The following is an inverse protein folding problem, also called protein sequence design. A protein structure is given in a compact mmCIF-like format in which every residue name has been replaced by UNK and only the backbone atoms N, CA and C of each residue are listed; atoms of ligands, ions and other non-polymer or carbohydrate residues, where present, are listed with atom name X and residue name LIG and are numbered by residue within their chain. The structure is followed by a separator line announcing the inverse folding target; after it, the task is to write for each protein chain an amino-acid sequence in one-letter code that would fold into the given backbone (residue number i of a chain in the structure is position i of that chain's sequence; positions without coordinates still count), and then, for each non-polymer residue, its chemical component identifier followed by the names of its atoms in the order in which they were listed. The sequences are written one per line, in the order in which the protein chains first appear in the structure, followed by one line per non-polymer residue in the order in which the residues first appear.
data_IF_831437084726
#
_entry.id   IF_831437084726
#
_cell.length_a   1.000
_cell.length_b   1.000
_cell.length_c   1.000
_cell.angle_alpha   90.00
_cell.angle_beta   90.00
_cell.angle_gamma   90.00
#
_symmetry.space_group_name_H-M   'P 1'
#
loop_
_entity.id
_entity.type
_entity.pdbx_description
1 polymer ?
#
# COMPACT_ATOMS: atom_id res chain seq x y z
N UNK A 1 32.09 -11.10 10.34
CA UNK A 1 31.32 -9.91 9.80
C UNK A 1 31.71 -8.78 10.30
N UNK A 2 31.82 -8.33 8.76
CA UNK A 2 32.45 -6.62 9.35
C UNK A 2 31.56 -5.60 8.53
N UNK A 3 31.45 -4.63 9.44
CA UNK A 3 30.63 -3.58 9.77
C UNK A 3 30.50 -3.14 7.98
N UNK A 4 31.33 -3.58 6.91
CA UNK A 4 31.28 -3.04 5.59
C UNK A 4 30.07 -3.92 5.15
N UNK A 5 29.83 -4.82 5.63
CA UNK A 5 28.91 -5.80 4.69
C UNK A 5 27.63 -5.47 5.21
N UNK A 6 27.61 -4.62 5.90
CA UNK A 6 26.16 -4.08 6.20
C UNK A 6 25.86 -3.15 5.26
N UNK A 7 26.74 -2.05 4.48
CA UNK A 7 26.54 -1.07 4.19
C UNK A 7 26.82 -1.62 2.90
N UNK A 8 26.75 -2.32 2.44
CA UNK A 8 26.45 -3.37 0.78
C UNK A 8 25.05 -4.08 0.41
N UNK A 9 24.80 -4.02 1.08
CA UNK A 9 22.96 -4.99 0.99
C UNK A 9 22.55 -3.56 0.92
N UNK A 10 23.03 -2.74 -0.10
CA UNK A 10 21.88 -1.61 -0.86
C UNK A 10 21.04 -2.25 -2.05
N UNK A 11 20.73 -2.92 -1.71
CA UNK A 11 19.54 -3.08 -2.74
C UNK A 11 18.60 -1.92 -2.15
N UNK A 12 18.53 -1.40 -3.32
CA UNK A 12 17.91 0.26 -3.34
C UNK A 12 15.98 -0.63 -3.50
N UNK A 13 15.97 -0.47 -1.82
CA UNK A 13 14.85 -0.86 -1.38
C UNK A 13 13.58 -0.08 -2.09
N UNK A 14 12.03 -1.28 -2.56
CA UNK A 14 11.70 -1.17 -3.55
C UNK A 14 10.86 0.28 -2.86
N UNK A 15 10.30 1.57 -4.14
CA UNK A 15 9.71 2.98 -3.49
C UNK A 15 8.10 2.81 -3.04
N UNK A 16 7.42 2.04 -3.26
CA UNK A 16 6.38 1.56 -2.63
C UNK A 16 6.59 1.06 -1.24
N UNK A 17 7.74 0.30 -0.81
CA UNK A 17 8.03 -0.43 0.55
C UNK A 17 8.23 1.14 1.39
N UNK A 18 9.06 1.75 0.98
CA UNK A 18 9.67 2.59 1.22
C UNK A 18 8.96 3.62 1.82
N UNK A 19 7.91 4.27 0.96
CA UNK A 19 6.55 4.88 1.23
C UNK A 19 5.95 4.49 2.12
N UNK A 20 5.32 2.94 1.94
CA UNK A 20 4.67 2.35 2.90
C UNK A 20 5.04 2.74 4.25
N UNK A 21 6.55 2.40 4.51
CA UNK A 21 6.94 2.02 5.89
C UNK A 21 6.98 3.77 6.53
N UNK A 22 7.51 4.50 5.76
CA UNK A 22 7.30 6.12 5.86
C UNK A 22 6.45 6.05 6.49
N UNK A 23 4.94 6.19 6.14
CA UNK A 23 3.88 6.87 6.54
C UNK A 23 3.19 5.34 7.84
N UNK A 24 3.79 4.00 7.75
CA UNK A 24 3.43 3.26 8.83
C UNK A 24 4.12 3.89 10.36
N UNK A 25 5.19 4.41 9.95
CA UNK A 25 6.21 4.85 10.89
C UNK A 25 5.65 6.39 11.68
N UNK A 26 5.03 7.26 10.88
CA UNK A 26 4.56 8.16 11.11
C UNK A 26 3.00 8.19 11.77
N UNK A 27 2.54 7.07 11.66
CA UNK A 27 1.03 6.68 12.27
C UNK A 27 1.69 5.82 13.50
N UNK A 28 2.68 5.86 14.47
CA UNK A 28 3.13 5.05 15.12
C UNK A 28 3.31 3.34 14.77
N UNK A 29 2.85 3.37 14.38
CA UNK A 29 2.35 1.51 13.49
C UNK A 29 3.71 0.92 13.40
N UNK A 30 4.12 0.01 14.71
CA UNK A 30 5.79 -0.36 14.57
C UNK A 30 5.42 -1.97 14.34
N UNK A 31 4.26 -2.93 14.23
CA UNK A 31 4.24 -4.31 13.74
C UNK A 31 5.36 -4.52 12.72
N UNK A 32 5.84 -5.45 12.74
CA UNK A 32 7.06 -6.43 11.83
C UNK A 32 5.91 -6.95 10.35
N UNK A 33 6.25 -6.33 9.47
CA UNK A 33 5.93 -6.60 8.24
C UNK A 33 6.61 -8.00 7.88
N UNK A 34 5.66 -9.04 7.58
CA UNK A 34 5.88 -10.22 7.03
C UNK A 34 6.48 -9.76 5.87
N UNK A 35 5.53 -9.74 4.98
CA UNK A 35 5.29 -9.79 3.81
C UNK A 35 4.79 -8.53 3.01
N UNK A 36 4.67 -7.20 1.97
CA UNK A 36 4.13 -6.30 1.22
C UNK A 36 3.81 -6.60 0.14
N UNK A 37 2.42 -6.00 -0.45
CA UNK A 37 2.27 -6.40 -1.74
C UNK A 37 1.54 -4.92 -2.11
N UNK A 38 2.07 -4.23 -3.62
CA UNK A 38 1.69 -2.79 -4.02
C UNK A 38 0.33 -3.83 -5.01
N UNK A 39 -0.78 -2.80 -4.80
CA UNK A 39 -2.28 -3.78 -5.26
C UNK A 39 -2.28 -2.65 -6.84
N UNK A 40 -2.83 -1.66 -6.70
CA UNK A 40 -2.61 -0.77 -7.59
C UNK A 40 -2.84 0.57 -6.81
N UNK A 41 -3.62 1.83 -7.82
CA UNK A 41 -3.74 2.70 -7.30
C UNK A 41 -4.63 3.55 -8.50
N UNK A 42 -5.32 4.41 -7.90
CA UNK A 42 -6.86 4.92 -8.61
C UNK A 42 -6.90 6.52 -7.93
N UNK A 43 -7.50 7.43 -8.42
CA UNK A 43 -7.58 9.14 -8.34
C UNK A 43 -8.52 9.25 -7.29
N UNK A 44 -7.72 9.81 -5.86
CA UNK A 44 -8.29 10.56 -4.68
C UNK A 44 -9.61 11.18 -5.22
N UNK A 45 -10.62 10.35 -4.61
CA UNK A 45 -12.74 11.00 -4.53
C UNK A 45 -13.21 10.17 -3.24
N UNK A 46 -13.79 10.99 -2.86
CA UNK A 46 -14.45 10.72 -1.85
C UNK A 46 -15.40 9.01 -2.70
N UNK A 47 -15.72 9.71 -3.80
CA UNK A 47 -16.67 8.28 -4.17
C UNK A 47 -16.14 7.05 -4.76
N UNK A 48 -14.78 7.36 -4.95
CA UNK A 48 -13.58 6.43 -5.06
C UNK A 48 -12.79 5.57 -3.87
N UNK A 49 -12.65 6.37 -3.30
CA UNK A 49 -12.46 5.50 -1.52
C UNK A 49 -14.29 4.44 -0.84
N UNK A 50 -15.01 5.28 -1.16
CA UNK A 50 -16.12 4.51 -1.11
C UNK A 50 -16.46 3.30 -2.05
N UNK A 51 -15.90 2.85 -3.69
CA UNK A 51 -15.67 2.05 -4.18
C UNK A 51 -14.67 1.03 -3.53
N UNK A 52 -13.62 1.43 -3.92
CA UNK A 52 -12.34 0.29 -3.32
C UNK A 52 -12.97 -0.10 -1.62
N UNK A 53 -13.40 0.32 -1.24
CA UNK A 53 -14.39 -0.48 0.57
C UNK A 53 -15.22 -1.10 0.05
N UNK A 54 -16.08 -1.02 -0.40
CA UNK A 54 -17.18 -2.14 -1.36
C UNK A 54 -16.53 -3.28 -1.95
N UNK A 55 -15.41 -2.88 -2.65
CA UNK A 55 -14.60 -3.91 -3.41
C UNK A 55 -13.83 -5.00 -2.76
N UNK A 56 -13.18 -4.28 -1.30
CA UNK A 56 -12.64 -4.82 -0.25
C UNK A 56 -13.52 -5.87 0.11
N UNK A 57 -15.19 -5.52 0.77
CA UNK A 57 -15.80 -6.19 1.08
C UNK A 57 -16.27 -7.26 0.33
N UNK A 58 -16.78 -7.09 -0.95
CA UNK A 58 -17.16 -7.93 -2.20
C UNK A 58 -16.40 -8.62 -2.50
N UNK A 59 -14.86 -8.15 -2.34
CA UNK A 59 -13.66 -9.27 -3.54
C UNK A 59 -13.57 -9.10 -4.53
N UNK A 60 -14.08 -7.80 -5.12
CA UNK A 60 -13.88 -7.41 -6.80
C UNK A 60 -12.61 -6.34 -6.68
N UNK A 61 -11.78 -6.19 -6.50
CA UNK A 61 -10.59 -5.11 -6.37
C UNK A 61 -10.34 -5.55 -7.91
N UNK A 62 -9.63 -6.10 -8.73
CA UNK A 62 -9.42 -6.46 -9.35
C UNK A 62 -10.27 -6.27 -10.38
N UNK A 63 -11.78 -6.35 -10.07
CA UNK A 63 -12.65 -5.43 -11.18
C UNK A 63 -12.99 -3.85 -10.94
N UNK A 64 -12.40 -3.13 -10.16
CA UNK A 64 -12.11 -1.69 -10.02
C UNK A 64 -11.10 -1.71 -10.61
N UNK A 65 -10.05 -2.15 -10.19
CA UNK A 65 -8.59 -1.75 -11.17
C UNK A 65 -8.74 -1.80 -12.29
N UNK A 66 -9.30 -2.58 -13.36
CA UNK A 66 -9.91 -2.29 -14.61
C UNK A 66 -10.48 -1.10 -15.02
N UNK A 67 -11.18 -1.00 -14.36
CA UNK A 67 -12.67 0.40 -14.79
C UNK A 67 -12.26 2.12 -14.55
N UNK A 68 -10.87 2.00 -13.61
CA UNK A 68 -10.27 3.49 -12.86
C UNK A 68 -8.65 2.89 -12.98
N UNK A 69 -7.95 3.90 -14.16
CA UNK A 69 -7.11 4.28 -14.10
C UNK A 69 -6.25 5.28 -13.50
N UNK A 70 -4.65 5.20 -13.03
CA UNK A 70 -3.87 5.93 -12.17
C UNK A 70 -4.23 7.45 -13.45
N UNK A 71 -4.24 8.11 -12.08
CA UNK A 71 -3.61 9.69 -12.72
C UNK A 71 -2.50 10.92 -12.32
N UNK A 72 -1.27 10.65 -13.25
CA UNK A 72 -0.09 11.19 -12.44
C UNK A 72 -0.31 12.86 -12.50
N UNK A 73 -1.38 13.28 -12.72
CA UNK A 73 -1.85 14.95 -12.39
C UNK A 73 -2.70 15.18 -11.55
N UNK A 74 -3.05 14.34 -10.52
CA UNK A 74 -4.10 14.59 -9.40
C UNK A 74 -3.73 13.66 -8.50
N UNK A 75 -4.03 13.72 -6.81
CA UNK A 75 -3.97 13.12 -5.61
C UNK A 75 -4.63 11.75 -6.17
N UNK A 76 -3.50 10.69 -5.64
CA UNK A 76 -4.34 9.28 -5.56
C UNK A 76 -4.34 8.74 -4.61
N UNK A 77 -5.11 8.11 -4.61
CA UNK A 77 -4.86 6.31 -3.49
C UNK A 77 -4.50 5.66 -3.96
N UNK A 78 -3.10 4.92 -3.17
CA UNK A 78 -2.73 3.46 -3.50
C UNK A 78 -3.06 2.33 -2.39
N UNK A 79 -3.32 1.33 -2.89
CA UNK A 79 -3.66 0.14 -1.79
C UNK A 79 -2.39 -0.54 -2.15
N UNK A 80 -2.14 -1.26 -0.67
CA UNK A 80 -1.05 -1.72 -0.50
C UNK A 80 -1.39 -3.06 0.49
N UNK A 81 -1.73 -4.30 0.33
CA UNK A 81 -1.56 -5.69 1.26
C UNK A 81 -0.54 -6.26 2.09
N UNK A 82 -0.67 -6.18 3.15
CA UNK A 82 0.47 -6.35 3.87
C UNK A 82 -0.21 -7.75 4.71
N UNK A 83 1.24 -8.40 4.92
CA UNK A 83 0.73 -9.72 5.65
C UNK A 83 1.31 -9.41 7.11
N UNK A 84 1.27 -9.32 8.44
CA UNK A 84 2.01 -9.03 9.75
C UNK A 84 2.08 -10.64 10.18
N UNK A 85 1.33 -11.64 9.88
CA UNK A 85 1.81 -13.14 10.29
C UNK A 85 0.87 -13.42 9.05
N UNK A 86 0.89 -15.17 8.64
CA UNK A 86 0.30 -15.74 8.46
C UNK A 86 -1.30 -15.68 8.11
N UNK A 87 -2.25 -15.57 9.44
CA UNK A 87 -3.28 -15.27 9.61
C UNK A 87 -3.89 -13.65 9.65
N UNK A 88 -2.75 -12.31 9.82
CA UNK A 88 -2.94 -11.17 10.07
C UNK A 88 -2.67 -10.48 8.73
N UNK A 89 -3.77 -10.19 8.45
CA UNK A 89 -4.29 -9.65 6.91
C UNK A 89 -4.57 -8.30 6.80
N UNK A 90 -3.68 -7.04 5.85
CA UNK A 90 -4.32 -5.93 6.27
C UNK A 90 -4.66 -5.41 4.47
N UNK A 91 -5.32 -5.27 4.14
CA UNK A 91 -5.21 -3.62 2.91
C UNK A 91 -5.00 -1.96 3.54
N UNK A 92 -3.93 -1.39 3.37
CA UNK A 92 -3.66 0.00 3.55
C UNK A 92 -4.21 0.21 2.95
N UNK A 93 -5.13 1.69 2.82
CA UNK A 93 -5.35 2.69 1.79
C UNK A 93 -4.91 3.42 2.28
N UNK A 94 -3.93 4.13 1.65
CA UNK A 94 -2.61 5.38 1.62
C UNK A 94 -2.74 6.16 0.01
N UNK A 95 -3.06 8.18 1.08
CA UNK A 95 -3.23 8.99 -0.24
C UNK A 95 -1.72 9.23 -0.82
N UNK A 96 -1.66 9.36 -2.02
CA UNK A 96 -0.55 9.60 -2.19
C UNK A 96 -0.59 10.98 -3.53
N UNK A 97 -0.07 11.94 -2.51
CA UNK A 97 -0.60 13.39 -3.39
C UNK A 97 -0.01 13.89 -4.36
N UNK A 98 -0.31 14.93 -5.32
CA UNK A 98 0.65 15.15 -6.64
C UNK A 98 1.40 16.54 -6.36
N UNK A 99 0.91 17.01 -5.44
CA UNK A 99 1.45 17.96 -4.68
C UNK A 99 2.80 17.61 -3.70
N UNK A 100 3.95 18.38 -4.09
CA UNK A 100 5.31 17.98 -3.54
C UNK A 100 4.94 18.50 -2.10
N UNK A 101 4.28 19.26 -1.21
CA UNK A 101 4.26 20.15 -0.26
C UNK A 101 2.88 19.30 0.86
N UNK A 102 2.25 18.18 -0.04
CA UNK A 102 1.28 17.13 0.63
C UNK A 102 2.05 16.27 1.43
N UNK A 103 1.59 15.87 2.41
CA UNK A 103 2.29 14.79 2.78
C UNK A 103 1.46 13.59 2.66
N UNK A 104 2.09 12.44 2.27
CA UNK A 104 1.40 11.09 2.47
C UNK A 104 0.75 10.48 3.70
N UNK A 105 -0.16 9.97 3.40
CA UNK A 105 -1.23 9.09 4.21
C UNK A 105 -1.82 8.34 4.51
N UNK A 106 -1.89 7.71 5.75
CA UNK A 106 -2.58 6.22 5.79
C UNK A 106 -4.27 7.04 5.81
N UNK A 107 -4.78 7.01 5.15
CA UNK A 107 -6.21 7.11 5.10
C UNK A 107 -7.04 6.06 5.88
N UNK A 108 -6.57 4.65 5.62
CA UNK A 108 -7.71 3.42 6.11
C UNK A 108 -6.84 1.93 6.26
N UNK A 109 -6.98 1.59 7.02
CA UNK A 109 -6.51 -0.19 7.61
C UNK A 109 -7.87 -0.59 7.57
N UNK A 110 -7.65 -1.68 6.24
CA UNK A 110 -8.92 -2.61 6.83
C UNK A 110 -8.68 -4.18 6.72
N UNK A 111 -8.83 -5.04 7.56
CA UNK A 111 -8.41 -6.19 8.04
C UNK A 111 -9.17 -6.90 7.11
N UNK A 112 -8.62 -8.06 5.94
CA UNK A 112 -8.67 -9.07 5.15
C UNK A 112 -8.61 -10.63 5.30
N UNK A 113 -9.51 -11.17 4.92
CA UNK A 113 -9.29 -12.35 5.00
C UNK A 113 -9.05 -13.09 3.92
N UNK A 114 -9.57 -12.67 2.62
CA UNK A 114 -9.00 -13.27 1.28
C UNK A 114 -8.20 -11.87 0.65
N UNK A 115 -7.02 -12.67 -0.24
CA UNK A 115 -6.01 -11.94 -0.48
C UNK A 115 -5.61 -12.35 -2.36
N UNK A 116 -7.13 -12.82 -2.77
CA UNK A 116 -7.13 -13.45 -3.93
C UNK A 116 -7.42 -12.66 -5.00
N UNK A 117 -6.10 -11.79 -5.31
CA UNK A 117 -6.11 -9.94 -6.07
C UNK A 117 -4.75 -10.01 -6.91
N UNK A 118 -5.19 -9.69 -7.63
CA UNK A 118 -3.62 -9.36 -8.57
C UNK A 118 -2.91 -8.21 -8.02
N UNK A 119 -1.25 -8.59 -7.45
CA UNK A 119 -0.72 -7.92 -6.42
C UNK A 119 0.67 -8.05 -6.89
N UNK A 120 1.57 -6.83 -6.49
CA UNK A 120 2.99 -7.13 -6.38
C UNK A 120 3.79 -7.39 -5.18
N UNK A 121 4.34 -7.80 -5.22
CA UNK A 121 5.18 -8.30 -4.04
C UNK A 121 6.52 -7.02 -4.08
N UNK A 122 6.44 -6.13 -2.91
CA UNK A 122 7.46 -5.45 -2.50
C UNK A 122 8.25 -5.39 -1.62
N UNK A 123 8.03 -6.47 -0.87
CA UNK A 123 8.59 -6.66 -0.04
C UNK A 123 8.47 -8.07 0.77
N UNK A 124 9.20 -9.21 1.15
CA UNK A 124 9.31 -10.40 1.87
C UNK A 124 10.38 -10.68 3.02
#
# INVERSE_FOLDING_TARGET
MSFLEKLFHNNKANPYYVKLRKCLKEKHIEKDIATAYFLFGIPHSENNLELIKKAIAENKLDELRQNISYNVQVDNIELYLIEYTNNDKYIIILLDPYEIYTREDILEIIPVSNTDFKKELIYS
#
